data_IF_504533301584
#
_entry.id   IF_504533301584
#
_cell.length_a   1.000
_cell.length_b   1.000
_cell.length_c   1.000
_cell.angle_alpha   90.00
_cell.angle_beta   90.00
_cell.angle_gamma   90.00
#
_symmetry.space_group_name_H-M   'P 1'
#
loop_
_entity.id
_entity.type
_entity.pdbx_description
1 polymer ?
#
# COMPACT_ATOMS: atom_id res chain seq x y z
N UNK A 1 -0.40 13.95 10.61
CA UNK A 1 -1.31 14.40 9.53
C UNK A 1 -1.00 15.90 9.37
N UNK A 2 -1.45 16.26 8.29
CA UNK A 2 -1.56 17.42 7.73
C UNK A 2 -2.90 17.90 7.46
N UNK A 3 -3.45 18.89 8.03
CA UNK A 3 -4.75 19.17 7.34
C UNK A 3 -3.99 20.83 5.88
N UNK A 4 -4.19 20.19 4.53
CA UNK A 4 -4.54 20.97 3.54
C UNK A 4 -5.33 21.72 3.20
N UNK A 5 -5.41 22.94 2.87
CA UNK A 5 -6.49 23.53 1.92
C UNK A 5 -6.04 23.80 0.77
N UNK A 6 -6.68 23.37 -0.36
CA UNK A 6 -6.93 23.72 -1.86
C UNK A 6 -8.15 23.94 -2.20
N UNK A 7 -8.11 25.49 -2.88
CA UNK A 7 -9.55 25.75 -3.80
C UNK A 7 -10.72 25.83 -2.70
N UNK A 8 -10.47 26.16 -1.54
CA UNK A 8 -12.01 26.33 -0.72
C UNK A 8 -11.99 24.89 -0.21
N UNK A 9 -11.04 23.49 -0.46
CA UNK A 9 -11.49 22.07 0.13
C UNK A 9 -10.26 21.93 0.85
N UNK A 10 -10.90 21.06 2.44
CA UNK A 10 -9.71 21.12 3.12
C UNK A 10 -9.67 19.57 2.94
N UNK A 11 -8.31 18.87 2.90
CA UNK A 11 -8.16 17.38 3.02
C UNK A 11 -6.97 17.42 4.16
N UNK A 12 -6.97 16.05 5.19
CA UNK A 12 -6.74 15.68 6.02
C UNK A 12 -5.53 14.61 5.34
N UNK A 13 -4.22 14.72 5.86
CA UNK A 13 -3.32 14.13 4.17
C UNK A 13 -2.21 13.41 5.56
N UNK A 14 -1.68 12.24 5.15
CA UNK A 14 -0.41 11.75 6.07
C UNK A 14 0.99 12.85 5.85
N UNK A 15 1.62 13.24 6.53
CA UNK A 15 3.02 14.21 6.79
C UNK A 15 3.89 13.59 5.44
N UNK A 16 4.10 12.40 5.32
CA UNK A 16 4.87 11.85 4.04
C UNK A 16 4.45 11.95 2.94
N UNK A 17 3.47 12.60 2.64
CA UNK A 17 2.61 13.01 1.31
C UNK A 17 3.84 14.47 0.61
N UNK A 18 3.98 15.42 2.32
CA UNK A 18 4.52 16.57 1.74
C UNK A 18 5.92 16.80 2.20
N UNK A 19 6.16 15.61 2.91
CA UNK A 19 8.05 15.39 3.65
C UNK A 19 8.85 15.62 2.43
N UNK A 20 9.58 16.74 3.34
CA UNK A 20 11.03 17.08 2.77
C UNK A 20 10.77 18.21 1.29
N UNK A 21 9.20 18.50 1.10
CA UNK A 21 9.10 19.46 -0.33
C UNK A 21 9.10 21.03 0.53
N UNK A 22 9.18 21.98 -0.24
CA UNK A 22 8.72 23.34 0.03
C UNK A 22 8.64 23.94 -0.98
N UNK A 23 8.30 25.18 -0.79
CA UNK A 23 8.33 26.23 -2.23
C UNK A 23 6.92 25.98 -3.07
N UNK A 24 7.69 26.43 -4.28
CA UNK A 24 7.06 25.31 -5.87
C UNK A 24 6.81 23.78 -5.61
N UNK A 25 7.60 22.93 -5.68
CA UNK A 25 7.57 21.40 -5.10
C UNK A 25 6.55 21.32 -4.35
N UNK A 26 6.46 21.68 -3.02
CA UNK A 26 4.98 21.31 -1.92
C UNK A 26 3.72 21.73 -2.76
N UNK A 27 3.74 22.89 -3.32
CA UNK A 27 2.55 23.52 -3.96
C UNK A 27 1.39 22.80 -5.55
N UNK A 28 3.29 22.36 -5.96
CA UNK A 28 2.86 21.45 -7.31
C UNK A 28 2.33 20.38 -7.19
N UNK A 29 3.04 19.27 -5.70
CA UNK A 29 2.29 18.11 -5.02
C UNK A 29 1.45 18.41 -4.52
N UNK A 30 0.57 19.36 -3.60
CA UNK A 30 -0.70 19.32 -3.47
C UNK A 30 -2.10 19.59 -4.58
N UNK A 31 -1.13 20.29 -5.57
CA UNK A 31 -2.04 20.27 -6.09
C UNK A 31 -2.81 19.57 -6.94
N UNK A 32 -1.82 18.41 -7.60
CA UNK A 32 -1.82 17.16 -7.87
C UNK A 32 -2.81 16.47 -6.77
N UNK A 33 -2.82 16.43 -5.71
CA UNK A 33 -3.40 15.50 -5.16
C UNK A 33 -4.94 15.76 -4.69
N UNK A 34 -5.24 16.78 -5.07
CA UNK A 34 -6.60 17.66 -5.28
C UNK A 34 -7.29 17.40 -6.80
N UNK A 35 -6.33 17.39 -7.54
CA UNK A 35 -7.00 17.42 -8.64
C UNK A 35 -6.69 16.20 -9.15
N UNK A 36 -6.46 14.96 -8.55
CA UNK A 36 -6.10 13.65 -8.80
C UNK A 36 -5.26 13.29 -10.18
N UNK A 37 -4.36 14.05 -10.34
CA UNK A 37 -3.22 13.93 -11.59
C UNK A 37 -2.19 13.01 -10.65
N UNK A 38 -1.37 12.75 -11.66
CA UNK A 38 -0.26 12.12 -11.91
C UNK A 38 0.91 13.09 -11.00
N UNK A 39 1.65 12.47 -9.89
CA UNK A 39 2.45 13.38 -9.02
C UNK A 39 3.67 13.74 -9.87
N UNK A 40 4.17 15.48 -9.64
CA UNK A 40 4.92 15.44 -9.97
C UNK A 40 6.31 15.66 -9.48
N UNK A 41 7.32 15.36 -10.61
CA UNK A 41 8.81 14.85 -10.03
C UNK A 41 9.47 15.80 -9.40
N UNK A 42 10.08 15.70 -8.33
CA UNK A 42 10.44 16.58 -7.22
C UNK A 42 12.19 16.23 -6.59
N UNK A 43 12.73 16.87 -6.11
CA UNK A 43 13.82 16.63 -5.63
C UNK A 43 13.90 15.76 -4.29
N UNK A 44 12.69 15.29 -4.04
CA UNK A 44 12.57 14.15 -3.13
C UNK A 44 12.78 12.67 -3.38
N UNK A 45 13.93 12.18 -2.39
CA UNK A 45 14.53 11.25 -2.58
C UNK A 45 13.35 9.87 -1.80
N UNK A 46 12.70 9.34 -3.22
CA UNK A 46 12.09 8.33 -3.11
C UNK A 46 12.74 6.69 -2.20
N UNK A 47 11.54 6.19 -1.75
CA UNK A 47 12.12 4.94 -1.05
C UNK A 47 11.17 3.79 -1.47
N UNK A 48 11.55 2.52 -1.92
CA UNK A 48 11.04 1.60 -2.23
C UNK A 48 9.84 1.27 -0.97
N UNK A 49 9.00 0.31 -1.05
CA UNK A 49 7.73 0.04 0.19
C UNK A 49 8.21 -1.34 0.70
N UNK A 50 8.16 -1.47 1.95
CA UNK A 50 9.13 -2.67 2.28
C UNK A 50 8.36 -3.53 2.24
N UNK A 51 6.59 -3.92 1.75
CA UNK A 51 5.95 -4.72 0.94
C UNK A 51 6.69 -5.14 -0.56
N UNK A 52 7.29 -4.50 -1.59
CA UNK A 52 8.23 -4.89 -2.44
C UNK A 52 9.64 -5.38 -2.15
N UNK A 53 10.09 -5.07 -0.84
CA UNK A 53 11.34 -5.86 -0.57
C UNK A 53 10.67 -7.25 0.18
N UNK A 54 10.16 -7.18 0.47
CA UNK A 54 9.45 -8.32 1.35
C UNK A 54 8.91 -9.62 0.47
N UNK A 55 7.88 -9.06 -1.02
CA UNK A 55 7.89 -9.27 -1.85
C UNK A 55 9.29 -10.58 -2.92
N UNK A 56 9.78 -9.10 -3.32
CA UNK A 56 11.18 -9.72 -3.74
C UNK A 56 11.99 -10.72 -3.13
N UNK A 57 11.86 -10.59 -1.72
CA UNK A 57 12.58 -11.60 -1.19
C UNK A 57 12.86 -13.18 -1.43
N UNK A 58 11.18 -13.27 -1.53
CA UNK A 58 10.49 -14.35 -1.61
C UNK A 58 10.25 -15.15 -3.06
N UNK A 59 9.93 -14.20 -4.05
CA UNK A 59 9.30 -14.28 -5.67
C UNK A 59 10.10 -13.89 -6.46
N UNK A 60 11.38 -12.95 -6.40
CA UNK A 60 11.92 -11.62 -6.78
C UNK A 60 12.76 -12.42 -8.26
N UNK A 61 13.79 -13.27 -7.38
CA UNK A 61 15.00 -14.30 -8.29
C UNK A 61 14.07 -15.22 -9.56
N UNK A 62 12.39 -15.58 -8.62
CA UNK A 62 11.62 -16.60 -10.06
C UNK A 62 10.97 -15.48 -10.80
N UNK A 63 10.41 -14.58 -10.36
CA UNK A 63 9.88 -13.85 -11.55
C UNK A 63 11.06 -12.96 -12.00
N UNK A 64 12.02 -12.84 -11.98
CA UNK A 64 13.35 -12.24 -13.07
C UNK A 64 13.70 -13.08 -14.31
N UNK A 65 13.43 -14.44 -13.74
CA UNK A 65 13.71 -15.65 -14.51
C UNK A 65 12.42 -15.97 -15.53
N UNK A 66 11.47 -14.92 -15.38
CA UNK A 66 10.24 -15.39 -16.20
C UNK A 66 10.00 -14.64 -17.37
N UNK A 67 9.95 -15.12 -18.27
CA UNK A 67 9.15 -13.80 -19.87
C UNK A 67 8.91 -12.56 -19.27
N UNK A 68 8.53 -11.40 -19.61
CA UNK A 68 7.99 -10.29 -19.73
C UNK A 68 8.18 -9.92 -18.19
N UNK A 69 8.81 -10.40 -17.20
CA UNK A 69 9.26 -10.19 -16.08
C UNK A 69 8.31 -9.73 -14.88
N UNK A 70 8.23 -8.63 -14.17
CA UNK A 70 7.36 -8.19 -13.59
C UNK A 70 6.06 -7.73 -14.24
N UNK A 71 4.86 -8.37 -13.66
CA UNK A 71 3.66 -8.50 -14.31
C UNK A 71 2.29 -8.96 -13.48
N UNK A 72 1.34 -8.74 -13.23
CA UNK A 72 0.36 -9.43 -12.77
C UNK A 72 0.01 -11.08 -13.07
N UNK A 73 0.09 -11.27 -14.07
CA UNK A 73 0.29 -12.94 -14.36
C UNK A 73 0.83 -13.49 -14.45
N UNK A 74 2.55 -13.24 -13.73
CA UNK A 74 3.42 -13.92 -13.19
C UNK A 74 3.57 -13.86 -11.67
N UNK A 75 2.94 -12.60 -11.37
CA UNK A 75 2.89 -12.74 -10.07
C UNK A 75 2.00 -13.47 -9.59
N UNK A 76 0.54 -13.81 -10.39
CA UNK A 76 -0.43 -14.89 -9.99
C UNK A 76 0.07 -16.42 -9.96
N UNK A 77 1.22 -16.79 -11.13
CA UNK A 77 2.02 -17.70 -11.32
C UNK A 77 2.88 -18.23 -9.96
N UNK A 78 3.69 -17.52 -9.38
CA UNK A 78 4.12 -17.59 -7.78
C UNK A 78 3.90 -17.74 -7.22
N UNK A 79 2.90 -17.09 -6.85
CA UNK A 79 1.73 -16.51 -5.32
C UNK A 79 0.65 -17.81 -5.20
N UNK A 80 0.52 -17.92 -6.54
CA UNK A 80 -1.17 -19.20 -6.32
C UNK A 80 -2.25 -18.61 -6.40
N UNK A 81 -2.12 -17.15 -6.99
CA UNK A 81 -3.61 -16.31 -6.48
C UNK A 81 -3.96 -16.37 -7.65
N UNK A 82 -5.87 -16.39 -7.89
CA UNK A 82 -6.27 -15.82 -9.20
C UNK A 82 -5.45 -14.66 -9.70
N UNK A 83 -5.16 -14.12 -10.91
CA UNK A 83 -4.81 -13.13 -11.90
C UNK A 83 -5.86 -12.20 -11.46
N UNK A 84 -7.09 -12.76 -11.54
CA UNK A 84 -8.75 -11.67 -11.36
C UNK A 84 -8.32 -10.89 -10.14
N UNK A 85 -7.85 -11.47 -9.16
CA UNK A 85 -7.90 -11.20 -7.88
C UNK A 85 -6.76 -10.28 -7.45
N UNK A 86 -5.76 -10.48 -8.17
CA UNK A 86 -4.39 -8.99 -8.32
C UNK A 86 -4.80 -8.24 -9.19
N UNK A 87 -5.81 -8.42 -10.01
CA UNK A 87 -5.96 -7.09 -11.30
C UNK A 87 -6.84 -6.13 -10.09
N UNK A 88 -8.07 -6.52 -9.34
CA UNK A 88 -8.79 -5.84 -8.81
C UNK A 88 -8.33 -5.62 -7.30
N UNK A 89 -6.98 -5.75 -6.86
CA UNK A 89 -6.28 -5.14 -6.06
C UNK A 89 -5.59 -4.17 -6.20
N UNK A 90 -5.00 -4.62 -7.55
CA UNK A 90 -4.21 -3.16 -8.65
C UNK A 90 -4.97 -1.96 -8.78
N UNK A 91 -6.19 -2.68 -9.70
CA UNK A 91 -7.14 -1.04 -10.02
C UNK A 91 -7.12 -0.49 -8.76
N UNK A 92 -8.22 -1.11 -7.54
CA UNK A 92 -7.92 -0.57 -5.80
C UNK A 92 -6.77 0.51 -5.27
N UNK A 93 -5.29 0.10 -6.21
CA UNK A 93 -4.24 0.86 -5.39
C UNK A 93 -4.21 2.15 -6.43
N UNK A 94 -4.41 2.06 -7.77
CA UNK A 94 -4.47 3.28 -8.40
C UNK A 94 -5.50 3.60 -8.09
N UNK A 95 -7.02 3.68 -8.04
CA UNK A 95 -7.54 3.99 -7.38
C UNK A 95 -7.25 4.96 -5.88
N UNK A 96 -6.86 4.47 -5.19
CA UNK A 96 -6.27 4.92 -3.38
C UNK A 96 -5.08 5.93 -3.95
N UNK A 97 -4.35 5.76 -4.98
CA UNK A 97 -3.03 6.93 -5.57
C UNK A 97 -3.33 8.13 -6.07
N UNK A 98 -4.73 7.73 -6.70
CA UNK A 98 -5.37 9.15 -7.32
C UNK A 98 -5.91 9.87 -6.07
N UNK A 99 -7.18 9.32 -5.88
CA UNK A 99 -8.32 10.13 -4.87
C UNK A 99 -7.82 10.06 -3.27
N UNK A 100 -6.93 9.05 -2.46
CA UNK A 100 -6.43 9.02 -1.28
C UNK A 100 -5.03 9.98 -1.48
N UNK A 101 -4.28 10.30 -2.35
CA UNK A 101 -2.82 10.90 -2.32
C UNK A 101 -1.73 9.78 -2.31
N UNK A 102 -0.77 9.97 -2.70
CA UNK A 102 0.49 9.60 -2.43
C UNK A 102 1.59 10.22 -2.35
N UNK A 103 2.71 9.65 -1.95
CA UNK A 103 4.36 10.22 -1.73
C UNK A 103 4.61 10.72 -2.74
N UNK A 104 5.74 11.97 -2.47
CA UNK A 104 6.25 12.69 -3.71
C UNK A 104 6.65 11.65 -4.80
N UNK A 105 7.25 11.74 -6.35
CA UNK A 105 7.75 10.43 -7.21
C UNK A 105 6.95 9.41 -7.02
N UNK A 106 5.93 9.30 -6.32
CA UNK A 106 5.51 7.83 -6.83
C UNK A 106 4.40 7.66 -8.35
N UNK A 107 4.60 6.60 -8.79
CA UNK A 107 3.42 6.26 -10.40
C UNK A 107 2.14 6.00 -9.44
N UNK A 108 1.32 5.83 -10.17
CA UNK A 108 0.02 5.03 -9.77
C UNK A 108 0.57 3.42 -9.74
N UNK A 109 1.61 2.43 -11.12
CA UNK A 109 1.38 1.45 -10.94
C UNK A 109 2.45 1.20 -10.04
N UNK A 110 3.71 1.98 -9.10
CA UNK A 110 4.14 1.62 -8.21
C UNK A 110 3.69 1.44 -6.83
N UNK A 111 2.63 2.23 -6.60
CA UNK A 111 1.85 2.64 -5.61
C UNK A 111 0.86 1.19 -5.69
N UNK A 112 -0.08 0.94 -6.55
CA UNK A 112 -0.66 -0.08 -7.06
C UNK A 112 0.25 -2.03 -6.61
N UNK A 113 1.30 -1.78 -7.56
CA UNK A 113 2.04 -2.86 -6.97
C UNK A 113 2.45 -3.60 -5.49
N UNK A 114 2.88 -1.90 -4.68
CA UNK A 114 3.01 -2.17 -3.50
C UNK A 114 1.51 -2.67 -2.47
N UNK A 115 0.37 -2.67 -2.76
CA UNK A 115 -0.51 -2.85 -2.53
C UNK A 115 -1.21 -4.22 -2.99
N UNK A 116 -0.53 -5.29 -3.92
CA UNK A 116 -0.69 -6.30 -4.52
C UNK A 116 0.39 -6.73 -3.70
N UNK A 117 1.73 -6.72 -3.35
CA UNK A 117 2.54 -7.21 -2.61
C UNK A 117 2.09 -7.48 -0.73
N UNK A 118 1.46 -6.08 0.09
CA UNK A 118 0.74 -5.97 0.70
C UNK A 118 -0.19 -7.36 1.09
N UNK A 119 -1.00 -7.25 -0.19
CA UNK A 119 -2.24 -8.40 -0.25
C UNK A 119 -1.59 -9.73 -0.02
N UNK A 120 -0.76 -10.06 -1.03
CA UNK A 120 -0.22 -11.29 -1.31
C UNK A 120 0.71 -11.83 0.35
N UNK A 121 1.61 -10.72 0.77
CA UNK A 121 2.20 -10.71 1.82
C UNK A 121 1.84 -11.08 3.29
N UNK A 122 0.67 -10.49 3.51
CA UNK A 122 -0.14 -10.67 4.39
C UNK A 122 -0.29 -9.25 5.05
N UNK A 123 0.06 -8.58 4.48
CA UNK A 123 -0.52 -7.14 5.11
C UNK A 123 -1.57 -6.67 4.98
N UNK A 124 -1.87 -5.40 5.87
CA UNK A 124 -3.14 -4.50 6.19
C UNK A 124 -3.85 -4.85 4.71
N UNK A 125 -3.82 -4.64 3.56
CA UNK A 125 -4.55 -4.60 2.24
C UNK A 125 -5.39 -5.69 2.40
N UNK A 126 -4.69 -7.08 3.02
CA UNK A 126 -5.33 -9.07 2.67
C UNK A 126 -6.97 -8.42 3.64
N UNK A 127 -6.87 -7.58 4.67
CA UNK A 127 -8.05 -7.59 5.39
C UNK A 127 -8.91 -6.07 4.87
N UNK A 128 -8.29 -5.13 4.28
CA UNK A 128 -9.17 -4.43 3.64
C UNK A 128 -9.94 -4.74 2.62
N UNK A 129 -9.37 -5.82 1.73
CA UNK A 129 -9.62 -6.00 0.21
C UNK A 129 -10.31 -7.48 1.00
N UNK A 130 -10.74 -8.15 1.93
CA UNK A 130 -11.19 -9.89 2.35
C UNK A 130 -12.55 -9.92 1.38
N UNK A 131 -13.11 -8.63 0.74
CA UNK A 131 -14.32 -9.70 0.17
C UNK A 131 -13.71 -9.99 -1.63
N UNK A 132 -12.19 -9.19 -1.45
CA UNK A 132 -11.82 -9.97 -2.87
C UNK A 132 -11.39 -11.07 -2.54
N UNK A 133 -10.71 -11.40 -1.44
CA UNK A 133 -10.49 -12.62 -0.94
C UNK A 133 -11.76 -13.90 -1.11
N UNK A 134 -13.02 -13.57 -0.54
CA UNK A 134 -13.89 -14.12 -0.44
C UNK A 134 -14.68 -14.35 -1.93
N UNK A 135 -14.99 -13.31 -2.85
CA UNK A 135 -14.95 -13.45 -4.06
C UNK A 135 -14.33 -14.69 -5.32
N UNK A 136 -12.89 -14.74 -5.28
CA UNK A 136 -12.23 -15.19 -6.01
C UNK A 136 -11.66 -16.48 -5.32
N UNK A 137 -12.13 -17.02 -3.88
CA UNK A 137 -11.71 -18.30 -3.17
C UNK A 137 -10.08 -18.32 -2.79
N UNK A 138 -9.77 -16.87 -2.81
CA UNK A 138 -7.75 -16.82 -2.71
C UNK A 138 -7.38 -17.39 -1.68
N UNK A 139 -6.06 -19.10 -1.89
CA UNK A 139 -5.76 -18.91 -0.81
C UNK A 139 -4.04 -18.81 -0.93
N UNK A 140 -3.72 -18.65 0.23
CA UNK A 140 -3.09 -18.14 0.65
C UNK A 140 -1.72 -18.77 0.77
N UNK A 141 -0.47 -18.93 0.09
CA UNK A 141 0.64 -19.49 0.74
C UNK A 141 1.48 -19.27 2.09
N UNK A 142 1.80 -17.55 1.43
CA UNK A 142 2.48 -17.12 3.18
C UNK A 142 1.74 -15.99 3.88
N UNK A 143 2.13 -16.42 5.11
CA UNK A 143 1.24 -16.24 6.40
C UNK A 143 2.48 -15.25 7.09
N UNK A 144 2.60 -14.53 7.39
CA UNK A 144 3.62 -13.44 8.38
C UNK A 144 3.15 -14.26 9.72
N UNK A 145 4.01 -15.00 10.36
CA UNK A 145 3.75 -14.99 11.63
C UNK A 145 4.14 -13.94 12.51
N UNK A 146 2.72 -14.13 13.64
CA UNK A 146 2.99 -12.25 14.29
C UNK A 146 4.24 -12.82 15.32
N UNK A 147 5.46 -12.07 15.15
CA UNK A 147 6.31 -11.68 16.09
C UNK A 147 5.51 -11.69 17.65
N UNK A 148 6.89 -12.58 18.48
CA UNK A 148 6.14 -12.48 19.95
C UNK A 148 6.49 -11.26 20.59
N UNK A 149 7.14 -9.94 19.97
CA UNK A 149 6.80 -8.56 20.42
C UNK A 149 5.78 -8.48 20.36
N UNK A 150 4.94 -8.32 18.63
CA UNK A 150 3.88 -7.89 18.48
C UNK A 150 2.61 -8.80 19.19
N UNK A 151 2.90 -9.79 20.04
CA UNK A 151 1.32 -10.92 20.02
C UNK A 151 1.26 -10.29 21.72
N UNK A 152 2.54 -9.93 22.42
CA UNK A 152 2.72 -9.38 24.02
C UNK A 152 1.84 -7.66 23.72
N UNK A 153 2.14 -6.97 22.93
CA UNK A 153 1.52 -5.83 22.59
C UNK A 153 -0.10 -5.72 22.51
N UNK A 154 -0.46 -6.90 22.01
CA UNK A 154 -1.94 -7.15 21.36
C UNK A 154 -2.81 -7.44 22.54
N UNK A 155 -2.07 -8.14 23.29
CA UNK A 155 -2.83 -8.92 24.82
C UNK A 155 -2.63 -7.57 25.86
N UNK A 156 -1.59 -6.88 25.86
CA UNK A 156 -1.47 -5.70 26.82
C UNK A 156 -2.97 -4.89 26.23
N UNK A 157 -2.62 -4.38 25.14
CA UNK A 157 -3.54 -3.55 24.60
C UNK A 157 -5.17 -4.12 25.21
N UNK A 158 -5.77 -5.43 24.87
CA UNK A 158 -6.77 -5.76 25.35
C UNK A 158 -6.90 -6.26 26.66
N UNK A 159 -5.82 -6.31 27.70
CA UNK A 159 -6.29 -6.18 29.18
C UNK A 159 -6.35 -5.06 29.46
N UNK A 160 -5.73 -4.08 28.67
CA UNK A 160 -5.67 -2.42 29.27
C UNK A 160 -7.37 -1.58 28.61
N UNK A 161 -8.03 -1.87 28.19
CA UNK A 161 -9.33 -1.95 27.74
C UNK A 161 -10.46 -2.89 27.90
N UNK A 162 -10.07 -3.83 28.86
CA UNK A 162 -10.43 -4.38 29.45
C UNK A 162 -10.89 -4.16 30.58
N UNK A 163 -9.89 -3.49 31.29
CA UNK A 163 -9.84 -2.87 32.77
C UNK A 163 -10.56 -1.30 32.51
N UNK A 164 -10.65 -0.70 31.46
CA UNK A 164 -11.38 0.49 31.24
C UNK A 164 -12.75 0.29 31.09
N UNK A 165 -13.19 -1.06 30.96
CA UNK A 165 -14.41 -0.98 30.20
C UNK A 165 -15.34 -1.43 31.23
N UNK A 166 -14.63 -1.79 32.79
CA UNK A 166 -15.25 -2.40 33.91
C UNK A 166 -15.31 -0.95 34.88
N UNK A 167 -15.11 -0.08 35.04
CA UNK A 167 -15.32 1.53 35.65
C UNK A 167 -16.21 2.50 35.64
#
# INVERSE_FOLDING_TARGET
MVLVTYKGITKNLPDRYLEGLKGKERKAQIKSIFENTVRPKTSFISKKSNWTETFNAVYGKEIEKMKNGRNLKNIANVSKIPVKALEEVFTKGVAAYYNGGSRPNQTPESWAYARVYSYIMGGNTRKVDAHITKKYNVQFTYFIKQSKTMKKRKNFKKTYRKNNERN
#
